data_IF_361073031634
#
_entry.id   IF_361073031634
#
_cell.length_a   1.000
_cell.length_b   1.000
_cell.length_c   1.000
_cell.angle_alpha   90.00
_cell.angle_beta   90.00
_cell.angle_gamma   90.00
#
_symmetry.space_group_name_H-M   'P 1'
#
loop_
_entity.id
_entity.type
_entity.pdbx_description
1 polymer ?
#
# COMPACT_ATOMS: atom_id res chain seq x y z
N UNK A 1 -1.59 29.34 -15.26
CA UNK A 1 -1.60 29.19 -14.75
C UNK A 1 -2.08 28.63 -13.28
N UNK A 2 -2.22 28.83 -13.37
CA UNK A 2 -2.84 28.15 -12.31
C UNK A 2 -2.76 27.09 -11.74
N UNK A 3 -2.33 26.35 -12.71
CA UNK A 3 -2.51 24.41 -12.14
C UNK A 3 -0.87 24.14 -11.62
N UNK A 4 0.13 25.11 -11.62
CA UNK A 4 1.26 25.28 -10.93
C UNK A 4 0.90 25.37 -9.78
N UNK A 5 0.07 26.23 -8.85
CA UNK A 5 -0.61 26.44 -7.61
C UNK A 5 -1.23 24.84 -7.15
N UNK A 6 -2.19 24.50 -7.83
CA UNK A 6 -2.93 23.23 -7.75
C UNK A 6 -1.33 21.88 -7.38
N UNK A 7 -0.76 22.03 -8.53
CA UNK A 7 0.16 21.30 -8.54
C UNK A 7 1.35 21.03 -7.32
N UNK A 8 1.29 22.15 -6.36
CA UNK A 8 2.09 22.09 -5.19
C UNK A 8 1.35 21.73 -4.01
N UNK A 9 0.33 21.79 -3.97
CA UNK A 9 -0.37 21.53 -3.01
C UNK A 9 -1.39 20.21 -3.06
N UNK A 10 -1.23 19.03 -4.44
CA UNK A 10 -1.43 17.91 -4.17
C UNK A 10 -1.18 16.91 -4.43
N UNK A 11 -1.19 15.99 -4.03
CA UNK A 11 -0.56 14.46 -4.30
C UNK A 11 -1.12 13.67 -5.37
N UNK A 12 -1.04 12.81 -5.76
CA UNK A 12 -2.24 11.85 -6.61
C UNK A 12 -1.74 11.40 -7.64
N UNK A 13 -2.43 10.06 -7.89
CA UNK A 13 -1.92 9.39 -9.14
C UNK A 13 -3.02 8.88 -10.08
N UNK A 14 -2.46 9.47 -11.42
CA UNK A 14 -3.14 9.03 -12.77
C UNK A 14 -3.97 7.04 -12.73
N UNK A 15 -4.81 7.22 -12.39
CA UNK A 15 -5.56 5.33 -12.42
C UNK A 15 -6.60 5.50 -13.60
N UNK A 16 -6.13 4.98 -14.54
CA UNK A 16 -6.71 4.11 -15.54
C UNK A 16 -7.42 5.84 -16.21
N UNK A 17 -6.59 6.57 -16.37
CA UNK A 17 -6.29 7.84 -16.78
C UNK A 17 -7.01 9.31 -16.75
N UNK A 18 -7.54 8.98 -14.78
CA UNK A 18 -8.15 9.92 -13.66
C UNK A 18 -7.32 9.98 -12.72
N UNK A 19 -7.58 11.29 -12.84
CA UNK A 19 -6.32 11.51 -11.46
C UNK A 19 -7.12 11.62 -10.38
N UNK A 20 -6.73 10.49 -9.43
CA UNK A 20 -7.10 10.67 -8.20
C UNK A 20 -5.86 11.06 -6.76
N UNK A 21 -6.64 12.02 -6.10
CA UNK A 21 -6.45 12.59 -5.07
C UNK A 21 -5.19 11.38 -3.76
N UNK A 22 -4.52 12.02 -3.26
CA UNK A 22 -3.81 11.54 -2.24
C UNK A 22 -3.35 12.37 -1.46
N UNK A 23 -3.20 11.94 -0.58
CA UNK A 23 -3.11 12.59 1.50
C UNK A 23 -1.53 13.04 0.83
N UNK A 24 -0.76 14.25 2.08
CA UNK A 24 0.68 14.26 1.89
C UNK A 24 1.96 13.31 2.10
N UNK A 25 0.99 12.06 2.19
CA UNK A 25 2.46 11.02 2.99
C UNK A 25 1.66 10.22 1.20
N UNK A 26 0.84 10.09 0.24
CA UNK A 26 0.74 9.38 -1.08
C UNK A 26 -0.29 8.19 -0.70
N UNK A 27 -1.20 7.99 0.75
CA UNK A 27 -2.34 7.51 0.89
C UNK A 27 -3.48 8.02 0.02
N UNK A 28 -4.03 6.98 -0.43
CA UNK A 28 -5.13 7.51 -1.10
C UNK A 28 -6.23 7.78 -0.42
N UNK A 29 -7.28 8.83 -0.46
CA UNK A 29 -8.00 9.55 0.24
C UNK A 29 -9.50 8.41 0.64
N UNK A 30 -9.52 7.79 -0.60
CA UNK A 30 -10.66 6.69 -0.42
C UNK A 30 -10.13 5.60 -0.76
N UNK A 31 -10.35 4.14 -0.30
CA UNK A 31 -9.80 2.94 -1.04
C UNK A 31 -9.96 3.16 -2.90
N UNK A 32 -9.27 2.23 -3.16
CA UNK A 32 -9.38 1.59 -4.63
C UNK A 32 -8.74 0.25 -4.67
N UNK A 33 -9.76 -0.56 -4.97
CA UNK A 33 -9.55 -1.82 -5.07
C UNK A 33 -8.88 -2.38 -6.26
N UNK A 34 -8.87 -1.76 -7.22
CA UNK A 34 -8.75 -2.17 -8.27
C UNK A 34 -7.12 -2.62 -8.57
N UNK A 35 -6.59 -3.11 -9.60
CA UNK A 35 -5.29 -3.72 -10.00
C UNK A 35 -4.52 -2.29 -10.17
N UNK A 36 -5.28 -1.27 -11.27
CA UNK A 36 -4.65 -0.27 -11.55
C UNK A 36 -4.23 0.71 -10.75
N UNK A 37 -5.06 0.71 -9.24
CA UNK A 37 -4.31 1.71 -8.62
C UNK A 37 -3.10 1.53 -7.85
N UNK A 38 -2.98 -0.18 -7.87
CA UNK A 38 -1.95 -0.84 -7.32
C UNK A 38 -1.06 -0.47 -8.13
N UNK A 39 -0.81 -0.38 -9.46
CA UNK A 39 -0.08 -0.25 -10.34
C UNK A 39 0.52 1.45 -10.74
N UNK A 40 -0.31 1.99 -9.97
CA UNK A 40 -0.21 3.66 -10.09
C UNK A 40 0.73 3.97 -9.80
N UNK A 41 0.29 3.06 -8.33
CA UNK A 41 1.14 4.05 -6.80
C UNK A 41 2.34 3.30 -6.82
N UNK A 42 2.36 1.86 -6.93
CA UNK A 42 3.76 1.00 -7.26
C UNK A 42 4.49 1.88 -8.19
N UNK A 43 4.52 2.36 -9.30
CA UNK A 43 5.40 3.08 -10.36
C UNK A 43 5.83 3.91 -9.67
N UNK A 44 4.64 4.94 -8.97
CA UNK A 44 5.60 6.43 -8.54
C UNK A 44 6.21 6.01 -7.06
N UNK A 45 6.37 4.72 -6.70
CA UNK A 45 7.45 4.46 -5.48
C UNK A 45 8.85 3.67 -6.27
N UNK A 46 8.29 3.27 -7.52
CA UNK A 46 9.90 2.68 -8.07
C UNK A 46 9.81 1.44 -7.36
N UNK A 47 8.29 0.45 -7.56
CA UNK A 47 8.53 -0.90 -6.91
C UNK A 47 8.16 -1.85 -8.21
N UNK A 48 8.56 -2.54 -8.59
CA UNK A 48 7.83 -3.42 -9.60
C UNK A 48 7.24 -4.21 -9.32
N UNK A 49 6.18 -4.40 -9.42
CA UNK A 49 5.07 -5.98 -8.80
C UNK A 49 5.30 -6.98 -9.03
N UNK A 50 5.35 -8.02 -8.48
CA UNK A 50 5.51 -9.29 -8.81
C UNK A 50 4.64 -9.98 -8.31
N UNK A 51 4.34 -11.61 -8.70
CA UNK A 51 3.48 -12.28 -8.21
C UNK A 51 3.42 -12.21 -5.92
N UNK A 52 4.79 -11.88 -5.51
CA UNK A 52 4.48 -11.76 -4.42
C UNK A 52 3.88 -10.87 -3.54
N UNK A 53 4.67 -9.76 -4.23
CA UNK A 53 4.04 -8.24 -4.21
C UNK A 53 2.03 -8.20 -4.35
N UNK A 54 1.44 -8.55 -5.30
CA UNK A 54 0.39 -9.07 -5.20
C UNK A 54 -0.52 -9.93 -4.01
N UNK A 55 0.23 -10.91 -4.02
CA UNK A 55 0.16 -11.73 -2.24
C UNK A 55 0.16 -10.64 -1.34
N UNK A 56 0.94 -10.13 -0.88
CA UNK A 56 0.77 -8.88 0.08
C UNK A 56 -0.87 -8.26 0.10
N UNK A 57 -0.44 -7.36 -1.24
CA UNK A 57 -1.54 -6.66 -1.64
C UNK A 57 -3.36 -7.14 -1.26
N UNK A 58 -3.38 -8.38 -1.54
CA UNK A 58 -4.43 -9.36 -1.43
C UNK A 58 -4.84 -9.26 -0.33
N UNK A 59 -3.90 -9.27 0.76
CA UNK A 59 -3.63 -9.85 2.09
C UNK A 59 -4.18 -8.29 2.95
N UNK A 60 -3.67 -7.74 2.15
CA UNK A 60 -3.33 -6.38 3.17
C UNK A 60 -5.23 -5.87 2.68
N UNK A 61 -5.61 -5.78 1.68
CA UNK A 61 -7.33 -5.64 0.92
C UNK A 61 -8.27 -6.17 2.10
N UNK A 62 -7.91 -7.40 1.84
CA UNK A 62 -8.81 -8.78 2.91
C UNK A 62 -9.11 -8.27 4.47
N UNK A 63 -7.72 -7.92 4.66
CA UNK A 63 -7.91 -7.26 6.22
C UNK A 63 -8.24 -6.37 6.41
N UNK A 64 -8.24 -5.09 5.07
CA UNK A 64 -8.84 -3.80 5.39
C UNK A 64 -10.39 -4.15 5.50
N UNK A 65 -11.01 -5.25 4.71
CA UNK A 65 -12.03 -5.11 3.90
C UNK A 65 -12.69 -5.66 5.84
N UNK A 66 -12.17 -6.44 6.23
CA UNK A 66 -12.91 -7.36 6.91
C UNK A 66 -12.70 -7.04 8.42
N UNK A 67 -11.97 -6.12 8.58
CA UNK A 67 -11.64 -5.45 10.22
C UNK A 67 -11.69 -3.85 10.46
N UNK A 68 -11.84 -3.34 8.89
CA UNK A 68 -11.68 -1.85 8.85
C UNK A 68 -10.41 -1.23 8.81
N UNK A 69 -9.56 -1.91 9.01
CA UNK A 69 -7.90 -1.22 9.10
C UNK A 69 -7.04 -2.84 8.64
N UNK A 70 -5.96 -2.49 8.88
CA UNK A 70 -4.64 -3.08 8.09
C UNK A 70 -3.96 -3.65 9.44
N UNK A 71 -3.52 -4.52 9.48
CA UNK A 71 -2.33 -5.14 10.82
C UNK A 71 -1.01 -4.25 10.25
N UNK A 72 -0.12 -3.97 11.69
CA UNK A 72 0.90 -3.80 12.11
C UNK A 72 1.94 -4.96 11.58
N UNK A 73 2.80 -4.37 11.46
CA UNK A 73 4.03 -4.99 10.32
C UNK A 73 4.49 -6.76 11.46
N UNK A 74 4.33 -6.76 12.86
CA UNK A 74 4.34 -7.88 13.22
C UNK A 74 3.33 -8.81 13.18
N UNK A 75 2.27 -8.42 13.30
CA UNK A 75 0.67 -9.39 12.70
C UNK A 75 1.09 -9.76 11.21
N UNK A 76 1.38 -8.85 10.10
CA UNK A 76 1.40 -9.02 9.03
C UNK A 76 2.37 -10.68 9.18
N UNK A 77 3.50 -10.24 9.47
CA UNK A 77 4.93 -11.51 9.45
C UNK A 77 4.28 -12.72 10.32
N UNK A 78 3.55 -12.69 11.46
CA UNK A 78 2.42 -13.61 11.94
C UNK A 78 2.00 -14.31 11.26
N UNK A 79 1.29 -13.84 10.48
CA UNK A 79 -0.03 -14.23 9.87
C UNK A 79 0.64 -14.73 8.22
N UNK A 80 1.33 -14.27 7.71
CA UNK A 80 2.55 -15.09 6.36
C UNK A 80 3.29 -15.85 7.02
N UNK A 81 3.53 -16.58 8.42
CA UNK A 81 4.45 -17.37 8.78
C UNK A 81 3.86 -18.88 8.83
N UNK A 82 2.44 -18.33 9.32
CA UNK A 82 0.99 -19.66 9.35
C UNK A 82 0.59 -19.57 8.15
N UNK A 83 0.72 -19.02 7.08
CA UNK A 83 -0.10 -19.32 5.51
C UNK A 83 1.13 -19.98 5.11
N UNK A 84 2.22 -19.38 4.74
CA UNK A 84 3.09 -19.33 3.81
C UNK A 84 4.74 -19.82 4.86
N UNK A 85 4.45 -20.85 5.25
CA UNK A 85 5.83 -21.41 6.51
C UNK A 85 6.76 -21.87 5.59
N UNK A 86 7.84 -21.81 6.10
CA UNK A 86 9.28 -21.84 5.31
C UNK A 86 9.94 -20.54 4.32
N UNK A 87 9.15 -19.16 5.19
CA UNK A 87 10.17 -18.22 4.26
C UNK A 87 10.36 -17.53 5.24
N UNK A 88 11.35 -16.97 5.13
CA UNK A 88 11.75 -15.60 6.52
C UNK A 88 10.84 -14.31 6.08
N UNK A 89 9.65 -14.29 6.28
CA UNK A 89 8.38 -13.44 5.67
C UNK A 89 8.97 -11.95 6.26
N UNK A 90 9.97 -12.05 7.60
CA UNK A 90 10.62 -10.56 8.16
C UNK A 90 11.69 -10.25 7.06
N UNK A 91 12.67 -10.60 7.10
CA UNK A 91 13.26 -10.20 5.54
C UNK A 91 12.43 -9.93 4.12
N UNK A 92 11.68 -10.74 3.90
CA UNK A 92 10.83 -10.67 2.59
C UNK A 92 10.12 -9.83 2.57
N UNK A 93 9.20 -9.33 3.32
CA UNK A 93 8.14 -8.61 3.59
C UNK A 93 9.39 -6.88 3.33
N UNK A 94 10.01 -7.14 3.88
CA UNK A 94 10.91 -5.64 3.54
C UNK A 94 11.80 -5.35 2.71
N UNK A 95 12.16 -6.58 1.54
CA UNK A 95 12.87 -7.00 0.07
C UNK A 95 11.64 -6.00 -0.78
N UNK A 96 10.40 -6.77 0.03
CA UNK A 96 9.04 -6.28 -1.24
C UNK A 96 8.76 -4.52 -1.05
N UNK A 97 8.82 -4.61 0.03
CA UNK A 97 8.26 -3.53 0.58
C UNK A 97 9.61 -2.49 1.57
N UNK A 98 10.38 -2.27 0.72
CA UNK A 98 11.47 -1.72 1.21
C UNK A 98 11.51 -0.44 2.76
N UNK A 99 10.05 0.49 2.37
CA UNK A 99 10.03 1.86 3.01
C UNK A 99 8.87 1.27 3.92
N UNK A 100 9.11 0.25 5.08
CA UNK A 100 8.52 0.25 6.02
C UNK A 100 6.98 -0.77 5.46
N UNK A 101 7.10 -2.17 5.23
CA UNK A 101 5.94 -2.98 4.85
C UNK A 101 4.72 -2.83 4.62
N UNK A 102 4.51 -3.14 6.12
CA UNK A 102 3.40 -2.44 6.96
C UNK A 102 2.57 -1.55 6.09
N UNK A 103 3.46 -0.06 6.22
CA UNK A 103 2.96 0.93 5.79
C UNK A 103 2.99 1.19 4.32
N UNK A 104 4.20 1.04 3.32
CA UNK A 104 4.09 0.73 2.09
C UNK A 104 3.55 -0.28 1.61
N UNK A 105 3.11 -1.22 2.03
CA UNK A 105 1.91 -1.70 1.44
C UNK A 105 0.77 -1.74 1.68
N UNK A 106 0.54 -1.29 2.44
CA UNK A 106 -1.00 -0.26 2.63
C UNK A 106 -1.16 0.80 1.50
N UNK A 107 -0.18 1.42 1.65
CA UNK A 107 -0.13 2.75 0.33
C UNK A 107 -0.50 2.28 -1.04
N UNK A 108 0.55 1.08 -1.47
CA UNK A 108 0.55 0.63 -2.78
C UNK A 108 -0.83 -0.41 -3.25
N UNK A 109 -1.45 -0.53 -1.86
CA UNK A 109 -2.64 -1.50 -2.08
C UNK A 109 -4.00 -1.14 -2.15
N UNK A 110 -3.79 0.41 -2.29
CA UNK A 110 -4.53 1.74 -2.82
C UNK A 110 -5.31 1.29 -1.47
N UNK A 111 -5.12 1.53 -0.11
CA UNK A 111 -5.57 1.85 0.45
C UNK A 111 -5.23 3.34 1.50
N UNK A 112 -6.45 3.74 2.45
CA UNK A 112 -6.37 4.72 3.42
C UNK A 112 -5.04 4.81 4.50
N UNK A 113 -4.75 5.91 4.58
CA UNK A 113 -3.57 5.79 5.51
C UNK A 113 -3.78 5.06 6.94
N UNK A 114 -2.88 4.43 7.39
CA UNK A 114 -3.57 3.65 8.74
C UNK A 114 -3.01 4.55 9.43
N UNK A 115 -4.40 3.89 10.75
CA UNK A 115 -4.18 5.12 11.59
C UNK A 115 -4.16 4.09 13.34
N UNK A 116 -3.59 4.38 14.33
CA UNK A 116 -3.32 3.96 15.28
C UNK A 116 -1.78 4.33 15.74
N UNK A 117 -1.09 3.58 16.61
CA UNK A 117 0.21 4.06 16.96
C UNK A 117 1.05 3.05 16.18
N UNK A 118 2.21 3.52 15.90
CA UNK A 118 3.49 2.74 15.80
C UNK A 118 2.79 1.56 15.50
N UNK A 119 4.08 0.89 14.94
CA UNK A 119 4.18 -0.73 14.61
C UNK A 119 3.71 -0.69 12.77
N UNK A 120 3.22 -0.20 12.33
CA UNK A 120 3.20 0.07 10.73
C UNK A 120 4.80 0.23 10.41
#
# INVERSE_FOLDING_TARGET
>A
MTSTVREEATVGYLINGVEVEADDEGFLLEPDFGEEAARAIAQAEGIELTDEHWLVIRYLRERFQEDGHTPNFRNMVKDFDQEHPGTDWKTKLYELFPNQPARQGCRVAGLTKPFGKGGY
#
